data_IF_250062357886
#
_entry.id   IF_250062357886
#
_cell.length_a   1.000
_cell.length_b   1.000
_cell.length_c   1.000
_cell.angle_alpha   90.00
_cell.angle_beta   90.00
_cell.angle_gamma   90.00
#
_symmetry.space_group_name_H-M   'P 1'
#
loop_
_entity.id
_entity.type
_entity.pdbx_description
1 polymer ?
#
# COMPACT_ATOMS: atom_id res chain seq x y z
N UNK A 1 1.08 10.90 15.66
CA UNK A 1 0.33 9.70 16.18
C UNK A 1 1.59 8.02 15.64
N UNK A 2 1.64 8.22 14.22
CA UNK A 2 2.72 7.31 13.70
C UNK A 2 4.30 7.24 14.92
N UNK A 3 4.37 8.28 14.71
CA UNK A 3 5.95 8.93 15.43
C UNK A 3 5.89 8.27 17.03
N UNK A 4 5.12 8.45 17.82
CA UNK A 4 4.79 8.11 18.98
C UNK A 4 4.32 6.25 19.16
N UNK A 5 3.66 5.77 18.27
CA UNK A 5 3.77 4.69 18.20
C UNK A 5 4.98 3.41 18.04
N UNK A 6 6.06 4.39 17.04
CA UNK A 6 6.91 3.65 16.88
C UNK A 6 8.42 4.21 17.77
N UNK A 7 8.16 4.81 18.59
CA UNK A 7 8.94 5.14 19.79
C UNK A 7 8.92 3.97 20.90
N UNK A 8 7.49 3.52 20.99
CA UNK A 8 7.40 2.00 21.82
C UNK A 8 8.19 1.00 21.26
N UNK A 9 8.71 1.12 20.24
CA UNK A 9 9.18 -0.34 19.21
C UNK A 9 10.98 -0.06 19.54
N UNK A 10 11.30 -1.51 19.78
CA UNK A 10 12.72 -1.42 19.82
C UNK A 10 13.62 -1.32 18.21
N UNK A 11 14.13 -0.56 18.37
CA UNK A 11 15.14 -0.48 17.10
C UNK A 11 15.53 -1.50 16.30
N UNK A 12 15.47 -2.77 16.81
CA UNK A 12 15.42 -4.29 15.95
C UNK A 12 13.94 -4.58 15.72
N UNK A 13 13.13 -3.93 16.12
CA UNK A 13 11.75 -3.87 15.67
C UNK A 13 11.72 -3.02 14.41
N UNK A 14 11.73 -2.04 14.44
CA UNK A 14 12.03 -0.99 13.52
C UNK A 14 12.71 -1.40 12.22
N UNK A 15 13.37 -2.03 12.22
CA UNK A 15 14.53 -2.05 11.48
C UNK A 15 13.65 -3.25 10.13
N UNK A 16 13.31 -4.46 11.24
CA UNK A 16 12.82 -5.64 10.25
C UNK A 16 11.62 -5.27 10.05
N UNK A 17 10.50 -4.13 10.44
CA UNK A 17 9.61 -3.29 9.84
C UNK A 17 9.99 -2.72 8.27
N UNK A 18 11.17 -1.81 8.28
CA UNK A 18 11.11 -1.11 7.33
C UNK A 18 11.87 -2.18 6.53
N UNK A 19 12.91 -3.42 6.55
CA UNK A 19 13.14 -4.00 5.45
C UNK A 19 11.83 -4.87 5.08
N UNK A 20 10.78 -5.07 5.69
CA UNK A 20 9.74 -5.92 4.71
C UNK A 20 8.78 -5.26 4.41
N UNK A 21 8.91 -3.37 4.55
CA UNK A 21 8.11 -2.88 3.89
C UNK A 21 9.09 -2.13 2.38
N UNK A 22 10.34 -2.20 2.72
CA UNK A 22 10.79 -1.46 1.60
C UNK A 22 11.26 -2.91 0.53
N UNK A 23 11.03 -4.24 1.17
CA UNK A 23 11.45 -5.45 0.08
C UNK A 23 10.11 -5.77 -0.48
N UNK A 24 10.03 -6.98 -1.31
CA UNK A 24 9.33 -7.64 -1.71
C UNK A 24 7.91 -7.16 -1.68
N UNK A 25 7.51 -7.98 -0.08
CA UNK A 25 5.99 -8.03 0.30
C UNK A 25 5.61 -6.23 0.28
N UNK A 26 6.57 -5.43 0.75
CA UNK A 26 5.89 -3.95 0.70
C UNK A 26 6.19 -3.27 -0.23
N UNK A 27 6.36 -3.77 -1.38
CA UNK A 27 6.62 -3.37 -2.84
C UNK A 27 5.05 -3.96 -3.19
N UNK A 28 4.67 -5.53 -3.07
CA UNK A 28 3.37 -5.61 -3.79
C UNK A 28 2.46 -5.08 -3.08
N UNK A 29 2.62 -5.15 -1.67
CA UNK A 29 1.27 -4.54 -0.92
C UNK A 29 0.93 -3.05 -1.15
N UNK A 30 1.66 -2.04 -1.84
CA UNK A 30 1.99 -0.45 -2.44
C UNK A 30 1.39 -0.83 -3.82
N UNK A 31 1.68 -1.84 -4.34
CA UNK A 31 1.19 -2.03 -5.84
C UNK A 31 -0.25 -2.37 -5.65
N UNK A 32 -0.67 -3.77 -4.70
CA UNK A 32 -1.83 -3.77 -4.58
C UNK A 32 -2.72 -2.38 -4.16
N UNK A 33 -2.78 -2.02 -3.46
CA UNK A 33 -3.13 -0.83 -2.57
C UNK A 33 -3.44 0.51 -3.63
N UNK A 34 -2.71 0.55 -4.40
CA UNK A 34 -2.52 1.63 -5.55
C UNK A 34 -3.57 0.72 -6.69
N UNK A 35 -3.66 -0.48 -7.32
CA UNK A 35 -4.78 -0.88 -7.96
C UNK A 35 -5.94 -0.41 -7.61
N UNK A 36 -6.20 -1.02 -5.85
CA UNK A 36 -7.47 -1.18 -5.22
C UNK A 36 -7.74 0.16 -5.65
N UNK A 37 -7.21 1.68 -5.88
CA UNK A 37 -7.10 2.63 -5.14
C UNK A 37 -7.62 3.08 -6.91
N UNK A 38 -7.02 3.02 -7.77
CA UNK A 38 -7.28 3.19 -9.23
C UNK A 38 -8.87 2.55 -9.81
N UNK A 39 -8.76 1.47 -9.14
CA UNK A 39 -10.37 0.46 -9.28
C UNK A 39 -11.67 1.57 -8.52
N UNK A 40 -11.25 1.92 -6.98
CA UNK A 40 -12.63 2.26 -6.24
C UNK A 40 -12.42 3.70 -7.44
N UNK A 41 -11.49 4.33 -7.70
CA UNK A 41 -11.69 5.64 -8.26
C UNK A 41 -12.55 5.59 -9.64
N UNK A 42 -12.41 4.54 -10.29
CA UNK A 42 -13.30 4.20 -11.48
C UNK A 42 -14.26 3.80 -11.24
N UNK A 43 -15.07 3.37 -10.01
CA UNK A 43 -16.19 2.21 -10.03
C UNK A 43 -16.89 3.37 -9.12
N UNK A 44 -16.47 4.33 -7.78
CA UNK A 44 -17.41 4.72 -7.26
C UNK A 44 -17.35 5.76 -7.51
N UNK A 45 -18.27 6.91 -7.13
CA UNK A 45 -19.19 8.17 -7.37
C UNK A 45 -19.03 9.00 -6.14
N UNK A 46 -19.03 8.02 -4.98
CA UNK A 46 -18.83 9.07 -3.72
C UNK A 46 -17.39 9.30 -3.64
N UNK A 47 -17.39 10.93 -3.53
CA UNK A 47 -15.87 11.18 -3.29
C UNK A 47 -14.87 11.36 -1.78
N UNK A 48 -15.65 10.87 -0.64
CA UNK A 48 -14.74 10.47 0.85
C UNK A 48 -14.63 9.14 0.28
N UNK A 49 -14.80 8.14 -0.21
CA UNK A 49 -14.57 6.82 -0.45
C UNK A 49 -13.60 6.39 -1.87
N UNK A 50 -13.76 7.53 -3.08
CA UNK A 50 -12.53 7.87 -3.31
C UNK A 50 -11.17 7.95 -2.81
N UNK A 51 -11.46 9.15 -2.21
CA UNK A 51 -10.01 10.03 -1.56
C UNK A 51 -9.56 8.73 -0.26
N UNK A 52 -10.53 8.26 0.45
CA UNK A 52 -10.07 7.54 1.02
C UNK A 52 -9.20 6.28 0.94
N UNK A 53 -9.58 5.50 -0.23
CA UNK A 53 -9.14 4.71 -0.79
C UNK A 53 -7.43 4.71 -1.37
N UNK A 54 -7.33 6.25 -2.07
CA UNK A 54 -6.14 6.99 -2.40
C UNK A 54 -5.31 7.31 -1.44
N UNK A 55 -5.31 7.48 -0.26
CA UNK A 55 -4.71 7.70 1.43
C UNK A 55 -4.10 6.52 1.39
N UNK A 56 -4.82 5.29 1.44
CA UNK A 56 -3.81 4.23 1.70
C UNK A 56 -2.48 3.35 1.58
N UNK A 57 -1.95 4.25 0.11
CA UNK A 57 -0.81 3.65 -0.70
C UNK A 57 -0.07 4.79 0.87
N UNK A 58 -0.43 6.29 0.62
CA UNK A 58 -0.13 6.95 0.96
C UNK A 58 0.55 6.76 2.16
N UNK A 59 -0.09 6.01 3.13
CA UNK A 59 0.05 5.37 4.39
C UNK A 59 1.02 5.12 4.92
N UNK A 60 1.04 3.86 3.92
CA UNK A 60 2.49 3.14 3.91
C UNK A 60 3.75 3.28 3.62
N UNK A 61 3.60 4.62 2.91
CA UNK A 61 4.96 5.01 2.44
C UNK A 61 5.28 6.44 3.77
N UNK A 62 4.48 6.96 4.22
CA UNK A 62 4.68 7.89 5.17
C UNK A 62 5.09 6.87 6.72
N UNK A 63 4.62 5.43 6.51
CA UNK A 63 5.16 4.20 7.51
C UNK A 63 6.72 4.18 7.20
N UNK A 64 7.17 4.24 5.77
CA UNK A 64 8.33 3.70 5.82
C UNK A 64 9.53 5.32 5.89
N UNK A 65 8.76 6.63 5.85
CA UNK A 65 9.55 7.76 6.16
C UNK A 65 9.64 7.17 7.48
N UNK A 66 8.45 7.41 8.31
CA UNK A 66 8.85 7.69 9.82
C UNK A 66 9.40 6.52 10.37
N UNK A 67 10.14 5.31 9.58
CA UNK A 67 10.95 4.33 10.28
C UNK A 67 12.01 4.23 10.01
N UNK A 68 12.60 5.05 8.69
CA UNK A 68 13.32 5.83 8.11
C UNK A 68 13.91 6.63 9.05
N UNK A 69 13.46 7.85 9.75
CA UNK A 69 13.88 9.28 10.67
C UNK A 69 14.18 8.14 11.70
N UNK A 70 13.22 7.52 12.35
CA UNK A 70 13.24 6.53 13.52
C UNK A 70 14.51 6.01 13.64
N UNK A 71 15.33 5.03 12.27
CA UNK A 71 16.64 4.71 12.44
C UNK A 71 17.86 5.39 12.41
N UNK A 72 17.53 7.21 11.87
CA UNK A 72 18.26 8.16 11.83
C UNK A 72 18.66 7.94 10.24
N UNK A 73 18.24 7.67 9.54
CA UNK A 73 18.16 7.74 8.58
C UNK A 73 17.27 8.73 7.55
N UNK A 74 18.01 9.92 7.17
CA UNK A 74 17.45 11.06 6.47
C UNK A 74 17.44 11.03 4.59
N UNK A 75 16.77 11.88 4.44
CA UNK A 75 16.43 11.87 2.84
C UNK A 75 16.36 10.90 1.41
N UNK A 76 15.58 9.57 2.29
CA UNK A 76 15.37 8.12 1.38
C UNK A 76 14.39 8.29 0.58
N UNK A 77 14.21 8.56 -0.64
CA UNK A 77 13.55 8.05 -1.27
C UNK A 77 13.05 6.76 -1.56
N UNK A 78 11.41 6.84 -0.92
CA UNK A 78 10.71 5.59 -1.02
C UNK A 78 10.31 5.03 -2.26
N UNK A 79 11.28 4.28 -2.39
CA UNK A 79 10.47 3.03 -3.97
C UNK A 79 8.83 2.88 -4.31
N UNK A 80 8.71 3.22 -5.47
CA UNK A 80 7.50 3.11 -5.78
C UNK A 80 6.91 1.83 -5.59
N UNK A 81 5.83 1.55 -5.05
CA UNK A 81 4.86 0.13 -5.31
C UNK A 81 5.20 -0.72 -6.62
N UNK A 82 4.71 -2.22 -6.52
CA UNK A 82 5.03 -3.04 -7.46
C UNK A 82 4.16 -2.47 -8.90
N UNK A 83 4.42 -2.71 -9.83
CA UNK A 83 3.21 -1.72 -11.00
C UNK A 83 2.22 -2.70 -11.61
N UNK A 84 1.46 -2.74 -10.88
CA UNK A 84 0.23 -3.78 -11.27
C UNK A 84 -0.69 -2.98 -12.13
N UNK A 85 -0.99 -3.32 -12.99
CA UNK A 85 -1.96 -2.70 -13.77
C UNK A 85 -3.04 -3.46 -14.39
N UNK A 86 -3.13 -4.17 -14.14
CA UNK A 86 -3.56 -5.52 -14.94
C UNK A 86 -4.06 -6.53 -13.99
N UNK A 87 -5.23 -6.81 -13.45
CA UNK A 87 -5.44 -8.43 -12.54
C UNK A 87 -5.06 -9.41 -13.00
N UNK A 88 -4.22 -9.40 -14.41
CA UNK A 88 -3.13 -10.65 -14.40
C UNK A 88 -1.89 -10.50 -13.94
N UNK A 89 -1.65 -9.26 -13.75
CA UNK A 89 -0.43 -9.16 -12.77
C UNK A 89 -0.31 -9.11 -11.43
N UNK A 90 -1.73 -9.73 -10.34
CA UNK A 90 -1.91 -10.14 -9.02
C UNK A 90 -1.87 -11.61 -9.51
N UNK A 91 -0.73 -11.73 -7.94
CA UNK A 91 -0.87 -13.02 -7.40
C UNK A 91 -2.15 -13.96 -7.24
N UNK A 92 -2.88 -14.90 -7.34
CA UNK A 92 -3.87 -15.57 -6.54
C UNK A 92 -4.36 -15.25 -5.53
N UNK A 93 -3.54 -14.71 -4.32
CA UNK A 93 -3.61 -14.25 -3.14
C UNK A 93 -4.06 -12.97 -3.02
N UNK A 94 -3.66 -12.31 -4.34
CA UNK A 94 -4.74 -10.94 -4.27
C UNK A 94 -5.43 -10.92 -4.75
N UNK A 95 -6.00 -11.55 -5.62
CA UNK A 95 -6.83 -11.47 -6.54
C UNK A 95 -7.82 -11.97 -5.40
N UNK A 96 -8.18 -12.81 -4.69
CA UNK A 96 -8.92 -13.66 -3.43
C UNK A 96 -8.90 -12.13 -2.36
N UNK A 97 -7.98 -11.61 -1.90
CA UNK A 97 -8.40 -10.64 -0.81
C UNK A 97 -9.23 -9.73 -1.38
N UNK A 98 -8.58 -9.30 -2.78
CA UNK A 98 -9.79 -7.89 -3.87
C UNK A 98 -11.01 -8.45 -3.63
N UNK A 99 -11.37 -10.04 -4.01
CA UNK A 99 -12.61 -10.03 -3.93
C UNK A 99 -13.47 -10.40 -3.40
N UNK A 100 -13.03 -10.62 -1.76
CA UNK A 100 -13.68 -10.15 -0.38
C UNK A 100 -14.16 -8.79 -0.21
N UNK A 101 -13.32 -8.12 -0.72
CA UNK A 101 -14.08 -6.52 -0.99
C UNK A 101 -15.05 -5.87 -1.75
N UNK A 102 -15.14 -6.83 -3.12
CA UNK A 102 -15.84 -6.54 -3.83
C UNK A 102 -15.44 -6.05 -5.38
N UNK A 103 -13.93 -6.31 -5.00
CA UNK A 103 -13.48 -6.14 -5.91
C UNK A 103 -12.88 -7.57 -6.79
N UNK A 104 -13.55 -7.36 -7.87
CA UNK A 104 -13.99 -8.70 -9.14
C UNK A 104 -13.43 -8.34 -10.47
N UNK A 105 -13.47 -9.26 -10.83
CA UNK A 105 -12.81 -9.58 -12.93
C UNK A 105 -14.11 -9.27 -13.16
N UNK A 106 -16.07 -9.54 -12.81
CA UNK A 106 -16.64 -8.71 -13.75
C UNK A 106 -17.24 -7.15 -13.36
N UNK A 107 -15.96 -6.46 -12.50
CA UNK A 107 -16.09 -5.15 -12.50
C UNK A 107 -15.06 -4.66 -13.42
N UNK A 108 -14.68 -5.13 -14.55
CA UNK A 108 -13.65 -4.66 -15.57
C UNK A 108 -14.08 -4.55 -16.31
N UNK A 109 -15.07 -5.19 -17.35
CA UNK A 109 -15.94 -5.40 -18.39
C UNK A 109 -16.53 -3.87 -18.77
N UNK A 110 -15.47 -2.73 -18.98
CA UNK A 110 -16.11 -1.62 -19.37
C UNK A 110 -14.94 -1.45 -20.75
N UNK A 111 -15.35 -1.39 -21.55
CA UNK A 111 -14.81 -1.36 -23.37
C UNK A 111 -13.81 -0.14 -23.38
#
# INVERSE_FOLDING_TARGET
>A
MLTAELEGQSFNACTRMLANLEGEYGQDLRGVLDFAAEQVGQTEEDPVKVSTAYKYPTFVEDVIIALHERLGRYDVLVAPGADIRRYSDLTSRDIKALSCVGIGTNTLIVT
#
